data_IF_194848648845
#
_entry.id   IF_194848648845
#
_cell.length_a   1.000
_cell.length_b   1.000
_cell.length_c   1.000
_cell.angle_alpha   90.00
_cell.angle_beta   90.00
_cell.angle_gamma   90.00
#
_symmetry.space_group_name_H-M   'P 1'
#
loop_
_entity.id
_entity.type
_entity.pdbx_description
1 polymer ?
#
# COMPACT_ATOMS: atom_id res chain seq x y z
N UNK A 1 -8.75 18.90 -36.79
CA UNK A 1 -7.62 18.89 -36.64
C UNK A 1 -7.82 17.21 -35.61
N UNK A 2 -6.94 16.77 -36.24
CA UNK A 2 -7.13 15.11 -36.39
C UNK A 2 -6.63 14.37 -35.27
N UNK A 3 -7.69 13.80 -34.71
CA UNK A 3 -7.52 13.64 -32.98
C UNK A 3 -6.41 11.94 -33.15
N UNK A 4 -6.68 11.18 -34.12
CA UNK A 4 -6.03 10.03 -34.85
C UNK A 4 -4.39 10.50 -34.53
N UNK A 5 -4.04 11.62 -35.40
CA UNK A 5 -2.74 11.74 -35.47
C UNK A 5 -2.07 12.38 -33.79
N UNK A 6 -2.93 13.12 -33.37
CA UNK A 6 -2.48 13.68 -31.92
C UNK A 6 -1.97 12.15 -31.14
N UNK A 7 -3.09 11.05 -31.29
CA UNK A 7 -2.77 9.99 -30.32
C UNK A 7 -1.75 8.83 -30.85
N UNK A 8 -1.63 9.21 -32.15
CA UNK A 8 -0.33 8.21 -32.96
C UNK A 8 0.60 8.87 -32.54
N UNK A 9 1.14 9.83 -32.44
CA UNK A 9 1.98 10.63 -32.29
C UNK A 9 2.29 11.05 -30.58
N UNK A 10 1.13 10.57 -29.84
CA UNK A 10 1.65 9.99 -27.98
C UNK A 10 2.15 8.67 -28.35
N UNK A 11 1.08 7.54 -28.77
CA UNK A 11 2.13 6.83 -29.05
C UNK A 11 2.94 6.33 -29.10
N UNK A 12 3.51 7.04 -30.05
CA UNK A 12 4.94 6.50 -30.76
C UNK A 12 6.14 7.62 -29.46
N UNK A 13 5.57 8.50 -29.01
CA UNK A 13 6.56 8.81 -28.02
C UNK A 13 6.73 8.26 -26.85
N UNK A 14 5.77 7.57 -26.08
CA UNK A 14 5.64 7.11 -25.36
C UNK A 14 6.35 5.70 -25.33
N UNK A 15 6.39 4.75 -26.84
CA UNK A 15 7.32 4.40 -26.76
C UNK A 15 8.14 4.23 -27.16
N UNK A 16 9.12 5.25 -27.40
CA UNK A 16 10.64 5.45 -27.93
C UNK A 16 11.12 6.18 -26.26
N UNK A 17 9.84 6.91 -25.57
CA UNK A 17 10.27 7.04 -23.69
C UNK A 17 10.79 5.74 -23.51
N UNK A 18 10.25 4.44 -23.43
CA UNK A 18 10.07 3.29 -22.59
C UNK A 18 11.26 2.74 -23.33
N UNK A 19 11.96 2.75 -24.37
CA UNK A 19 12.75 2.36 -25.53
C UNK A 19 13.80 2.90 -24.75
N UNK A 20 14.28 3.67 -23.92
CA UNK A 20 15.31 4.85 -23.48
C UNK A 20 15.18 4.49 -22.07
N UNK A 21 14.72 3.94 -21.31
CA UNK A 21 14.50 3.73 -19.93
C UNK A 21 16.24 2.70 -20.03
N UNK A 22 17.02 2.93 -18.84
CA UNK A 22 17.75 1.87 -18.79
C UNK A 22 17.68 0.31 -18.43
N UNK A 23 18.18 -0.37 -19.26
CA UNK A 23 18.11 -2.13 -18.68
C UNK A 23 18.05 -1.87 -17.22
N UNK A 24 18.39 -1.47 -15.91
CA UNK A 24 18.62 -1.75 -14.88
C UNK A 24 17.10 -1.17 -13.93
N UNK A 25 15.91 -0.79 -14.88
CA UNK A 25 14.84 -0.78 -14.17
C UNK A 25 13.55 -1.73 -15.15
N UNK A 26 13.87 -2.54 -14.39
CA UNK A 26 12.40 -3.23 -14.51
C UNK A 26 11.15 -2.86 -13.56
N UNK A 27 10.32 -2.19 -14.59
CA UNK A 27 9.29 -2.17 -13.92
C UNK A 27 8.33 -2.62 -14.08
N UNK A 28 8.11 -3.59 -12.94
CA UNK A 28 7.03 -4.66 -12.52
C UNK A 28 5.73 -4.51 -12.96
N UNK A 29 5.38 -4.79 -14.41
CA UNK A 29 3.41 -4.92 -14.49
C UNK A 29 3.17 -5.10 -13.52
N UNK A 30 2.05 -4.76 -13.82
CA UNK A 30 0.51 -4.66 -12.59
C UNK A 30 0.26 -6.43 -12.39
N UNK A 31 0.39 -7.20 -13.46
CA UNK A 31 -0.10 -7.98 -13.83
C UNK A 31 0.99 -9.18 -12.70
N UNK A 32 2.40 -8.79 -13.31
CA UNK A 32 3.86 -9.32 -12.72
C UNK A 32 3.86 -9.23 -11.16
N UNK A 33 2.65 -8.52 -10.67
CA UNK A 33 2.96 -8.02 -8.93
C UNK A 33 2.03 -8.64 -8.48
N UNK A 34 0.89 -9.55 -9.31
CA UNK A 34 -0.30 -10.64 -9.04
C UNK A 34 0.30 -11.49 -8.83
N UNK A 35 0.97 -12.33 -9.89
CA UNK A 35 1.41 -13.26 -10.47
C UNK A 35 2.44 -14.07 -9.71
N UNK A 36 3.37 -12.64 -9.32
CA UNK A 36 4.55 -13.44 -8.31
C UNK A 36 4.43 -13.28 -6.67
N UNK A 37 3.00 -13.71 -6.31
CA UNK A 37 2.39 -13.48 -4.42
C UNK A 37 3.30 -13.14 -3.62
N UNK A 38 3.54 -11.43 -3.93
CA UNK A 38 4.30 -10.62 -3.07
C UNK A 38 3.60 -10.19 -1.88
N UNK A 39 2.40 -11.13 -1.05
CA UNK A 39 2.11 -10.91 -0.09
C UNK A 39 2.79 -11.66 0.94
N UNK A 40 3.39 -11.25 1.94
CA UNK A 40 4.29 -12.03 2.88
C UNK A 40 2.97 -12.66 4.13
N UNK A 41 1.92 -11.51 4.44
CA UNK A 41 1.34 -11.59 5.59
C UNK A 41 -0.40 -10.69 4.50
N UNK A 42 -0.80 -11.33 4.90
CA UNK A 42 -2.06 -10.69 4.52
C UNK A 42 -3.35 -10.39 4.90
N UNK A 43 -4.47 -9.24 4.76
CA UNK A 43 -5.30 -8.64 5.33
C UNK A 43 -6.89 -8.85 4.46
N UNK A 44 -7.03 -9.99 4.37
CA UNK A 44 -8.42 -10.14 3.73
C UNK A 44 -9.41 -9.88 4.08
N UNK A 45 -9.65 -9.33 5.50
CA UNK A 45 -11.21 -9.08 5.99
C UNK A 45 -11.32 -7.29 6.16
N UNK A 46 -10.19 -6.88 6.16
CA UNK A 46 -10.00 -5.36 5.54
C UNK A 46 -11.20 -4.72 4.82
N UNK A 47 -11.66 -5.48 3.78
CA UNK A 47 -12.48 -4.50 2.56
C UNK A 47 -13.79 -5.62 2.94
N UNK A 48 -14.25 -6.39 3.55
CA UNK A 48 -15.47 -7.63 3.74
C UNK A 48 -16.07 -6.92 4.76
N UNK A 49 -15.55 -6.32 5.66
CA UNK A 49 -16.06 -5.95 7.14
C UNK A 49 -17.38 -5.17 6.92
N UNK A 50 -18.70 -5.89 7.09
CA UNK A 50 -20.09 -4.94 6.96
C UNK A 50 -20.22 -3.43 6.98
N UNK A 51 -19.61 -3.16 8.41
CA UNK A 51 -19.44 -2.16 9.26
C UNK A 51 -18.69 -0.60 8.39
N UNK A 52 -17.81 -1.30 7.27
CA UNK A 52 -17.06 -0.78 6.09
C UNK A 52 -18.15 -0.41 5.04
N UNK A 53 -18.93 -1.29 4.60
CA UNK A 53 -19.18 -1.22 3.26
C UNK A 53 -19.26 -0.01 2.68
N UNK A 54 -20.40 1.01 3.26
CA UNK A 54 -20.43 2.43 2.69
C UNK A 54 -19.43 3.44 3.00
N UNK A 55 -18.41 3.21 3.40
CA UNK A 55 -16.77 3.91 3.20
C UNK A 55 -16.44 3.31 1.87
N UNK A 56 -15.95 4.55 0.85
CA UNK A 56 -15.53 4.60 -0.33
C UNK A 56 -13.87 4.57 0.15
N UNK A 57 -13.40 5.11 0.68
CA UNK A 57 -11.75 5.45 1.15
C UNK A 57 -11.54 4.27 1.67
N UNK A 58 -10.38 3.75 1.28
CA UNK A 58 -9.32 2.74 2.21
C UNK A 58 -7.68 3.47 2.79
N UNK A 59 -7.50 3.97 4.31
CA UNK A 59 -6.01 4.49 4.80
C UNK A 59 -5.09 3.40 4.26
N UNK A 60 -3.95 3.53 3.49
CA UNK A 60 -3.11 2.33 3.73
C UNK A 60 -1.79 3.55 4.28
N UNK A 61 -1.22 3.19 5.44
CA UNK A 61 -0.04 3.61 6.50
C UNK A 61 0.93 3.05 6.32
N UNK A 62 1.91 3.74 5.59
CA UNK A 62 3.30 3.47 4.90
C UNK A 62 4.11 3.80 6.32
N UNK A 63 4.45 2.55 6.62
CA UNK A 63 5.52 2.34 7.79
C UNK A 63 6.62 1.35 7.97
N UNK A 64 7.40 2.07 8.28
CA UNK A 64 9.11 1.14 8.41
C UNK A 64 8.53 -0.20 9.19
N UNK A 65 9.27 -1.57 9.42
CA UNK A 65 9.07 -2.45 9.83
C UNK A 65 9.26 -2.50 11.36
N UNK A 66 10.79 -1.73 11.51
CA UNK A 66 10.87 -1.26 12.98
C UNK A 66 10.33 0.18 13.74
N UNK A 67 9.98 0.51 13.12
CA UNK A 67 8.51 1.77 13.39
C UNK A 67 7.37 1.55 14.13
N UNK A 68 7.41 0.42 15.34
CA UNK A 68 6.47 -0.13 16.19
C UNK A 68 5.85 1.00 17.29
N UNK A 69 6.70 1.81 17.38
CA UNK A 69 6.79 3.29 18.53
C UNK A 69 5.39 4.04 17.63
N UNK A 70 6.14 4.08 16.52
CA UNK A 70 5.10 5.16 15.30
C UNK A 70 3.55 4.54 15.10
N UNK A 71 3.19 3.59 14.79
CA UNK A 71 2.78 2.61 14.93
C UNK A 71 1.34 2.35 16.11
N UNK A 72 1.85 2.46 17.05
CA UNK A 72 1.25 2.63 18.43
C UNK A 72 0.40 4.20 18.58
N UNK A 73 1.36 5.16 18.07
CA UNK A 73 1.08 6.47 18.32
C UNK A 73 0.06 7.18 17.37
N UNK A 74 -0.22 6.43 16.11
CA UNK A 74 -1.31 6.69 15.12
C UNK A 74 -2.45 6.25 15.92
N UNK A 75 -2.22 4.37 16.59
CA UNK A 75 -3.51 3.84 16.67
C UNK A 75 -3.91 4.40 18.32
N UNK A 76 -2.88 5.26 18.98
CA UNK A 76 -3.58 6.36 19.79
C UNK A 76 -4.09 7.68 19.82
N UNK A 77 -3.69 8.12 18.58
CA UNK A 77 -4.29 9.68 18.38
C UNK A 77 -5.54 9.32 17.16
N UNK A 78 -5.26 10.45 15.99
CA UNK A 78 -6.18 10.23 14.72
C UNK A 78 -6.76 8.67 14.79
N UNK A 79 -6.17 7.61 14.37
CA UNK A 79 -6.80 6.41 14.00
C UNK A 79 -8.02 6.36 14.72
N UNK A 80 -8.17 6.79 15.76
CA UNK A 80 -9.06 6.97 16.81
C UNK A 80 -10.83 7.30 15.83
N UNK A 81 -10.55 7.93 15.83
CA UNK A 81 -11.41 9.13 14.97
C UNK A 81 -11.71 8.28 13.83
N UNK A 82 -10.81 7.79 12.99
CA UNK A 82 -10.87 6.46 11.66
C UNK A 82 -12.04 5.49 11.94
N UNK A 83 -11.15 4.83 12.91
CA UNK A 83 -12.23 4.10 13.96
C UNK A 83 -13.76 4.10 14.16
N UNK A 84 -13.77 5.25 14.68
CA UNK A 84 -15.67 5.80 14.47
C UNK A 84 -16.33 6.04 13.70
N UNK A 85 -15.87 6.50 12.63
CA UNK A 85 -15.96 7.12 11.34
C UNK A 85 -15.84 5.01 10.92
N UNK A 86 -15.80 3.77 11.09
CA UNK A 86 -15.21 2.84 10.31
C UNK A 86 -15.26 2.94 9.29
N UNK A 87 -14.20 3.80 8.96
CA UNK A 87 -12.99 3.69 8.19
C UNK A 87 -11.98 3.05 7.98
N UNK A 88 -11.85 2.12 6.68
CA UNK A 88 -11.25 0.46 6.99
C UNK A 88 -9.42 1.22 6.75
N UNK A 89 -8.94 0.65 7.51
CA UNK A 89 -7.29 0.69 7.56
C UNK A 89 -6.45 -0.23 7.90
N UNK A 90 -5.42 0.17 7.19
CA UNK A 90 -3.71 -1.42 7.37
C UNK A 90 -2.65 -0.20 7.35
N UNK A 91 -1.53 -0.76 7.71
CA UNK A 91 -0.67 -0.55 8.04
C UNK A 91 0.33 -1.39 6.68
N UNK A 92 1.04 -0.59 6.15
CA UNK A 92 1.74 -1.50 5.14
C UNK A 92 3.41 -1.58 5.16
N UNK A 93 4.03 -2.22 5.59
CA UNK A 93 5.29 -2.83 5.78
C UNK A 93 5.87 -3.58 4.56
N UNK A 94 7.34 -3.09 4.58
CA UNK A 94 8.32 -3.84 3.42
C UNK A 94 8.63 -5.73 4.61
N UNK A 95 9.57 -6.36 3.82
CA UNK A 95 10.17 -7.52 4.53
C UNK A 95 11.22 -7.37 5.36
N UNK A 96 11.32 -7.85 6.38
CA UNK A 96 13.06 -7.67 6.69
C UNK A 96 13.89 -8.99 7.07
N UNK A 97 14.58 -8.93 6.94
CA UNK A 97 15.44 -10.24 7.60
C UNK A 97 16.68 -10.08 8.89
N UNK A 98 16.20 -9.40 9.65
CA UNK A 98 16.25 -9.27 11.21
C UNK A 98 14.66 -10.38 12.02
N UNK A 99 15.72 -11.38 11.87
CA UNK A 99 14.95 -12.55 12.69
C UNK A 99 14.03 -11.99 13.80
N UNK A 100 14.42 -11.21 14.86
CA UNK A 100 14.13 -10.56 15.87
C UNK A 100 12.65 -9.58 15.55
N UNK A 101 13.34 -8.97 14.94
CA UNK A 101 12.18 -8.35 14.37
C UNK A 101 11.19 -8.78 13.57
N UNK A 102 10.95 -9.89 12.83
CA UNK A 102 9.84 -10.60 12.25
C UNK A 102 9.21 -11.00 13.65
N UNK A 103 9.94 -11.59 14.33
CA UNK A 103 8.71 -12.20 15.64
C UNK A 103 7.91 -11.11 15.98
N UNK A 104 8.90 -9.75 16.67
CA UNK A 104 8.11 -8.51 17.53
C UNK A 104 6.98 -8.43 16.42
N UNK A 105 6.91 -8.26 15.16
CA UNK A 105 5.79 -7.94 13.84
C UNK A 105 4.76 -8.50 13.84
N UNK A 106 5.02 -9.93 14.48
CA UNK A 106 4.06 -10.87 14.14
C UNK A 106 3.28 -11.48 15.73
N UNK A 107 4.26 -10.82 16.56
CA UNK A 107 3.55 -10.67 18.47
C UNK A 107 2.65 -8.95 17.91
N UNK A 108 3.23 -8.17 17.38
CA UNK A 108 1.96 -7.23 17.21
C UNK A 108 1.05 -6.94 15.98
N UNK A 109 1.20 -8.16 15.16
CA UNK A 109 0.02 -8.47 14.21
C UNK A 109 -1.21 -9.71 15.00
N UNK A 110 -0.26 -10.60 15.89
CA UNK A 110 -1.10 -11.36 16.77
C UNK A 110 -2.83 -10.29 17.59
N UNK A 111 -1.86 -9.29 18.12
CA UNK A 111 -2.49 -8.12 19.00
C UNK A 111 -3.63 -7.32 17.99
N UNK A 112 -2.96 -6.91 16.70
CA UNK A 112 -4.02 -5.84 16.01
C UNK A 112 -4.13 -6.23 14.95
N UNK A 113 -4.31 -7.22 14.60
CA UNK A 113 -4.54 -7.81 13.25
C UNK A 113 -4.53 -6.32 12.15
N UNK A 114 -3.75 -5.40 11.81
CA UNK A 114 -4.14 -4.51 10.83
C UNK A 114 -2.92 -4.14 10.20
N UNK A 115 -1.72 -5.19 10.07
CA UNK A 115 -0.33 -5.29 9.84
C UNK A 115 -0.81 -5.40 8.10
N UNK A 116 -0.27 -5.50 6.69
CA UNK A 116 0.14 -6.11 5.42
C UNK A 116 1.20 -6.09 5.02
N UNK A 117 2.20 -6.88 5.05
CA UNK A 117 3.46 -7.14 4.65
C UNK A 117 3.65 -7.87 3.05
N UNK A 118 4.21 -6.80 2.53
CA UNK A 118 5.01 -6.98 1.59
C UNK A 118 6.41 -7.74 1.12
N UNK A 119 7.05 -8.60 0.25
CA UNK A 119 8.05 -8.98 -0.60
C UNK A 119 9.13 -7.59 -0.32
N UNK A 120 8.88 -7.00 -0.78
CA UNK A 120 9.92 -5.97 -1.00
C UNK A 120 10.80 -5.49 0.36
N UNK A 121 11.99 -5.53 0.63
CA UNK A 121 12.82 -5.19 1.68
C UNK A 121 12.52 -3.65 2.37
N UNK A 122 12.42 -4.09 3.58
CA UNK A 122 11.79 -2.75 4.23
C UNK A 122 13.45 -1.35 4.10
N UNK A 123 12.84 -0.76 3.09
CA UNK A 123 14.24 0.34 3.17
C UNK A 123 13.85 1.59 2.16
N UNK A 124 14.44 2.87 2.27
CA UNK A 124 14.21 3.46 1.42
C UNK A 124 14.48 3.58 0.33
N UNK A 125 15.40 3.03 -0.32
CA UNK A 125 15.39 2.92 -1.94
C UNK A 125 14.07 1.93 -2.16
N UNK A 126 13.01 1.07 -1.35
CA UNK A 126 12.47 0.37 -2.04
C UNK A 126 10.79 0.70 -1.95
N UNK A 127 10.94 1.80 -1.18
CA UNK A 127 9.44 2.78 -1.17
C UNK A 127 8.46 2.45 -2.31
N UNK A 128 9.04 2.73 -3.46
CA UNK A 128 8.38 2.70 -4.84
C UNK A 128 7.65 1.33 -5.07
N UNK A 129 8.28 0.13 -4.49
CA UNK A 129 7.85 -1.27 -4.76
C UNK A 129 7.15 -1.19 -3.64
N UNK A 130 7.23 -1.16 -2.42
CA UNK A 130 6.10 -0.82 -1.38
C UNK A 130 4.68 -0.26 -1.63
N UNK A 131 5.14 1.17 -2.74
CA UNK A 131 3.93 1.66 -2.86
C UNK A 131 3.29 0.76 -4.28
N UNK A 132 3.86 0.51 -5.11
CA UNK A 132 2.92 -0.56 -6.06
C UNK A 132 2.29 -1.88 -5.29
N UNK A 133 3.13 -2.26 -4.26
CA UNK A 133 2.48 -3.64 -3.23
C UNK A 133 0.92 -3.08 -3.07
N UNK A 134 0.99 -2.63 -2.43
CA UNK A 134 -0.51 -1.60 -1.58
C UNK A 134 -1.30 -1.18 -2.94
N UNK A 135 -1.25 -0.40 -3.81
CA UNK A 135 -1.91 -0.48 -4.92
C UNK A 135 -2.55 -1.77 -5.70
N UNK A 136 -1.79 -2.65 -5.92
CA UNK A 136 -2.39 -3.70 -6.54
C UNK A 136 -2.82 -4.56 -5.23
N UNK A 137 -2.57 -5.14 -4.73
CA UNK A 137 -3.35 -5.41 -3.25
C UNK A 137 -4.58 -5.01 -3.17
N UNK A 138 -4.77 -3.50 -3.20
CA UNK A 138 -6.11 -2.46 -2.82
C UNK A 138 -6.71 -2.94 -4.49
N UNK A 139 -6.38 -2.71 -5.32
CA UNK A 139 -7.27 -3.04 -6.71
C UNK A 139 -8.00 -4.56 -7.06
N UNK A 140 -7.14 -5.63 -5.98
CA UNK A 140 -7.64 -6.76 -5.80
C UNK A 140 -8.42 -6.93 -4.68
N UNK A 141 -8.37 -6.44 -3.29
CA UNK A 141 -9.05 -6.85 -2.44
C UNK A 141 -10.31 -5.63 -1.91
N UNK A 142 -10.01 -4.49 -2.41
CA UNK A 142 -10.65 -3.28 -2.24
C UNK A 142 -11.18 -2.63 -3.35
N UNK A 143 -11.39 -3.43 -4.54
CA UNK A 143 -11.58 -2.72 -5.95
C UNK A 143 -12.50 -1.74 -6.13
N UNK A 144 -13.54 -1.37 -5.10
CA UNK A 144 -15.02 -0.15 -5.33
C UNK A 144 -14.22 1.32 -4.47
N UNK A 145 -12.77 1.00 -3.68
CA UNK A 145 -12.20 1.88 -2.69
C UNK A 145 -11.24 3.24 -3.41
N UNK A 146 -11.49 4.34 -3.23
CA UNK A 146 -9.76 4.80 -3.30
C UNK A 146 -8.90 4.56 -2.33
N UNK A 147 -7.93 4.46 -2.75
CA UNK A 147 -6.72 4.40 -1.95
C UNK A 147 -6.38 5.99 -1.42
N UNK A 148 -6.50 6.01 -0.36
CA UNK A 148 -5.72 7.12 0.79
C UNK A 148 -4.61 6.76 1.30
N UNK A 149 -3.10 6.66 0.43
CA UNK A 149 -1.75 6.47 0.84
C UNK A 149 -1.06 7.32 2.20
N UNK A 150 -0.44 7.02 2.88
CA UNK A 150 0.05 8.11 3.80
C UNK A 150 1.51 7.66 4.64
N UNK A 151 2.30 8.46 5.09
CA UNK A 151 3.32 7.97 6.28
C UNK A 151 2.49 8.16 7.46
N UNK A 152 3.27 7.20 7.82
CA UNK A 152 2.71 7.12 9.72
C UNK A 152 4.24 8.37 10.62
N UNK A 153 4.27 9.38 10.03
CA UNK A 153 4.17 11.12 10.79
C UNK A 153 3.58 11.69 10.52
N UNK A 154 2.47 10.95 9.92
CA UNK A 154 1.49 11.89 9.43
C UNK A 154 -0.15 12.10 10.41
N UNK A 155 -0.97 13.28 10.26
CA UNK A 155 -2.34 13.56 11.23
C UNK A 155 -2.96 13.60 10.25
N UNK A 156 -3.94 12.97 10.30
CA UNK A 156 -5.04 13.11 9.81
C UNK A 156 -6.52 13.27 10.75
N UNK A 157 -7.19 14.10 9.93
CA UNK A 157 -8.48 14.61 10.41
C UNK A 157 -9.72 13.74 9.82
N UNK A 158 -10.66 12.92 10.24
CA UNK A 158 -11.45 12.05 9.89
C UNK A 158 -12.93 13.00 9.73
N UNK A 159 -12.86 14.14 10.32
CA UNK A 159 -14.29 14.94 10.58
C UNK A 159 -14.63 15.21 9.56
N UNK A 160 -15.23 14.96 8.61
CA UNK A 160 -16.20 15.48 7.70
C UNK A 160 -17.72 14.66 7.29
#
# INVERSE_FOLDING_TARGET
MNYAFLILTIIVSIQEFYAKLPDYVHVHTFEEIIETNYVLLDKLNICDDPKNMNNRILIAIKTAANNYIQRQIVRQTWLIEVKEHHIPYVFVLGSTNDEKLIDEILDEDNIYNDLLIGKPVDNYYNLTLKAMFIFAWTKVHCPNRWLFYVDDDTIINAQQ
#
